data_IF_919917970587
#
_entry.id   IF_919917970587
#
_cell.length_a   1.000
_cell.length_b   1.000
_cell.length_c   1.000
_cell.angle_alpha   90.00
_cell.angle_beta   90.00
_cell.angle_gamma   90.00
#
_symmetry.space_group_name_H-M   'P 1'
#
loop_
_entity.id
_entity.type
_entity.pdbx_description
1 polymer ?
#
# COMPACT_ATOMS: atom_id res chain seq x y z
N UNK A 1 24.33 -4.74 -14.18
CA UNK A 1 24.60 -4.20 -13.35
C UNK A 1 23.36 -2.84 -12.80
N UNK A 2 23.59 -2.11 -14.51
CA UNK A 2 22.80 -0.72 -14.50
C UNK A 2 20.89 -0.94 -14.72
N UNK A 3 20.63 -1.85 -15.55
CA UNK A 3 19.08 -1.81 -15.81
C UNK A 3 18.48 -2.59 -14.87
N UNK A 4 18.99 -3.42 -14.31
CA UNK A 4 18.45 -4.21 -12.99
C UNK A 4 17.70 -3.14 -11.88
N UNK A 5 18.90 -2.51 -11.60
CA UNK A 5 19.04 -1.15 -10.31
C UNK A 5 17.62 0.07 -10.75
N UNK A 6 17.85 0.09 -12.45
CA UNK A 6 17.08 1.20 -12.80
C UNK A 6 15.48 0.57 -12.68
N UNK A 7 15.37 -0.95 -13.23
CA UNK A 7 13.99 -1.76 -13.10
C UNK A 7 13.62 -1.43 -11.80
N UNK A 8 14.30 -1.83 -10.97
CA UNK A 8 13.80 -1.80 -9.35
C UNK A 8 13.58 -0.29 -8.94
N UNK A 9 14.27 0.64 -9.40
CA UNK A 9 13.66 2.11 -8.74
C UNK A 9 12.29 2.12 -9.40
N UNK A 10 12.05 1.77 -10.76
CA UNK A 10 10.94 2.05 -11.69
C UNK A 10 9.66 1.64 -10.87
N UNK A 11 10.07 -0.09 -10.34
CA UNK A 11 8.81 -0.82 -9.35
C UNK A 11 8.79 -0.02 -8.07
N UNK A 12 9.61 0.35 -7.53
CA UNK A 12 9.45 1.49 -6.09
C UNK A 12 8.03 2.65 -6.37
N UNK A 13 8.84 3.38 -7.83
CA UNK A 13 7.98 4.29 -8.00
C UNK A 13 6.21 4.04 -8.10
N UNK A 14 6.18 2.69 -9.15
CA UNK A 14 4.98 2.19 -9.85
C UNK A 14 4.21 1.46 -8.37
N UNK A 15 5.19 1.41 -7.46
CA UNK A 15 4.64 0.66 -6.07
C UNK A 15 4.16 2.15 -5.22
N UNK A 16 4.83 3.33 -5.45
CA UNK A 16 4.30 4.25 -4.46
C UNK A 16 3.18 4.94 -4.85
N UNK A 17 3.08 5.22 -6.34
CA UNK A 17 1.76 5.42 -7.10
C UNK A 17 0.81 4.43 -6.76
N UNK A 18 1.05 3.18 -6.85
CA UNK A 18 -0.29 2.44 -6.36
C UNK A 18 -0.66 2.25 -4.96
N UNK A 19 0.24 2.88 -3.94
CA UNK A 19 -0.09 2.55 -2.43
C UNK A 19 -0.97 3.74 -2.40
N UNK A 20 -0.43 5.39 -2.96
CA UNK A 20 -1.44 6.64 -2.81
C UNK A 20 -2.70 6.15 -3.28
N UNK A 21 -2.68 5.47 -4.70
CA UNK A 21 -3.92 5.58 -5.18
C UNK A 21 -4.96 4.80 -4.25
N UNK A 22 -4.58 3.23 -3.45
CA UNK A 22 -5.16 2.44 -3.13
C UNK A 22 -5.80 3.19 -1.42
N UNK A 23 -4.62 3.95 -1.35
CA UNK A 23 -5.30 4.72 0.08
C UNK A 23 -5.61 5.74 -0.43
N UNK A 24 -6.00 6.52 -1.43
CA UNK A 24 -7.06 7.41 -1.25
C UNK A 24 -8.63 6.64 -1.04
N UNK A 25 -8.55 5.80 -2.61
CA UNK A 25 -9.57 4.37 -2.99
C UNK A 25 -10.09 4.57 -0.94
N UNK A 26 -9.35 4.10 -0.15
CA UNK A 26 -9.99 3.48 0.98
C UNK A 26 -10.57 4.87 1.80
N UNK A 27 -9.50 5.89 1.62
CA UNK A 27 -10.36 7.27 2.61
C UNK A 27 -11.76 7.54 1.91
N UNK A 28 -12.03 7.49 0.42
CA UNK A 28 -12.90 7.79 0.11
C UNK A 28 -13.84 7.36 0.14
N UNK A 29 -14.04 6.31 0.61
CA UNK A 29 -14.96 4.81 -0.12
C UNK A 29 -15.56 4.65 1.79
N UNK A 30 -14.51 5.18 3.20
CA UNK A 30 -14.70 5.67 4.37
C UNK A 30 -15.44 6.41 4.22
N UNK A 31 -15.31 7.73 3.71
CA UNK A 31 -16.04 8.60 3.88
C UNK A 31 -17.56 9.02 3.29
N UNK A 32 -17.30 7.85 1.76
CA UNK A 32 -18.56 7.63 1.11
C UNK A 32 -18.74 9.14 0.05
N UNK A 33 -17.44 9.75 -0.35
CA UNK A 33 -17.13 10.48 -1.07
C UNK A 33 -16.49 9.76 -2.71
N UNK A 34 -16.42 8.50 -2.66
CA UNK A 34 -16.22 7.97 -4.05
C UNK A 34 -16.65 8.10 -5.16
N UNK A 35 -18.29 7.97 -5.08
CA UNK A 35 -19.60 7.95 -5.91
C UNK A 35 -18.77 6.36 -6.84
N UNK A 36 -19.86 6.12 -8.07
CA UNK A 36 -19.77 5.18 -8.52
C UNK A 36 -18.94 4.67 -9.33
N UNK A 37 -17.97 3.83 -9.41
CA UNK A 37 -17.47 3.29 -10.19
C UNK A 37 -18.02 3.15 -12.06
N UNK A 38 -18.72 3.37 -12.19
CA UNK A 38 -19.61 2.85 -13.24
C UNK A 38 -19.94 4.05 -13.87
N UNK A 39 -20.24 5.35 -13.39
CA UNK A 39 -19.94 6.22 -14.15
C UNK A 39 -18.83 7.01 -14.07
N UNK A 40 -18.93 7.66 -15.56
CA UNK A 40 -17.39 8.32 -16.00
C UNK A 40 -17.82 9.62 -15.45
N UNK A 41 -16.63 9.92 -14.91
CA UNK A 41 -16.16 11.22 -13.91
C UNK A 41 -16.59 11.96 -12.76
N UNK A 42 -16.52 10.26 -11.99
CA UNK A 42 -16.49 10.07 -10.84
C UNK A 42 -15.47 9.81 -10.28
N UNK A 43 -14.91 10.40 -8.81
CA UNK A 43 -13.80 9.95 -8.18
C UNK A 43 -13.65 8.64 -8.04
N UNK A 44 -14.34 7.40 -7.60
CA UNK A 44 -14.22 6.23 -7.88
C UNK A 44 -14.10 5.79 -9.34
N UNK A 45 -14.04 6.17 -10.08
CA UNK A 45 -14.10 5.92 -11.52
C UNK A 45 -12.52 6.53 -12.14
N UNK A 46 -12.23 6.91 -11.60
CA UNK A 46 -10.84 7.87 -11.59
C UNK A 46 -10.16 7.07 -11.11
N UNK A 47 -10.11 6.59 -9.75
CA UNK A 47 -9.68 6.01 -8.79
C UNK A 47 -9.30 4.78 -9.60
N UNK A 48 -10.45 3.90 -10.12
CA UNK A 48 -10.63 2.42 -10.30
C UNK A 48 -9.52 2.55 -11.73
N UNK A 49 -9.60 3.31 -12.55
CA UNK A 49 -9.03 3.55 -13.75
C UNK A 49 -7.45 3.77 -13.47
N UNK A 50 -7.16 4.47 -12.48
CA UNK A 50 -5.58 4.41 -12.39
C UNK A 50 -5.00 3.88 -11.76
N UNK A 51 -5.72 2.88 -10.33
CA UNK A 51 -5.39 1.50 -10.04
C UNK A 51 -5.09 0.48 -10.68
N UNK A 52 -6.25 0.02 -12.15
CA UNK A 52 -5.43 -0.98 -12.65
C UNK A 52 -4.58 -0.64 -13.80
N UNK A 53 -4.51 0.95 -14.36
CA UNK A 53 -3.34 0.97 -15.13
C UNK A 53 -1.87 0.74 -14.32
N UNK A 54 -2.09 1.50 -13.06
CA UNK A 54 -0.19 1.44 -12.26
C UNK A 54 -0.27 -0.19 -11.92
N UNK A 55 -1.52 -0.85 -11.39
CA UNK A 55 -1.34 -2.13 -10.89
C UNK A 55 -0.68 -2.99 -12.15
N UNK A 56 -1.57 -2.92 -13.57
CA UNK A 56 -1.31 -3.92 -14.74
C UNK A 56 0.81 -3.70 -15.18
N UNK A 57 1.02 -2.18 -14.78
CA UNK A 57 2.29 -1.51 -15.51
C UNK A 57 3.24 -2.40 -14.22
N UNK A 58 3.06 -2.31 -13.07
CA UNK A 58 3.52 -3.05 -11.99
C UNK A 58 4.09 -4.44 -11.50
N UNK A 59 3.01 -5.15 -11.98
CA UNK A 59 3.04 -6.72 -12.41
C UNK A 59 3.86 -6.97 -13.51
N UNK A 60 3.29 -5.72 -15.06
CA UNK A 60 4.56 -6.21 -15.77
C UNK A 60 6.15 -6.50 -15.40
N UNK A 61 6.32 -4.69 -15.01
CA UNK A 61 7.88 -4.78 -14.30
C UNK A 61 8.28 -5.51 -13.37
N UNK A 62 7.46 -6.05 -12.49
CA UNK A 62 8.04 -7.03 -11.62
C UNK A 62 8.16 -8.54 -12.18
N UNK A 63 7.35 -9.17 -12.77
CA UNK A 63 7.51 -9.95 -13.73
C UNK A 63 8.95 -10.10 -14.55
N UNK A 64 9.38 -8.84 -15.20
CA UNK A 64 10.42 -8.24 -15.91
C UNK A 64 11.92 -8.53 -14.72
N UNK A 65 11.57 -7.83 -13.56
CA UNK A 65 12.78 -8.00 -12.74
C UNK A 65 12.89 -9.47 -12.62
N UNK A 66 12.14 -10.32 -12.23
CA UNK A 66 12.56 -11.93 -11.95
C UNK A 66 12.46 -12.70 -12.72
N UNK A 67 12.67 -12.38 -13.86
CA UNK A 67 13.09 -12.87 -15.37
C UNK A 67 14.79 -12.08 -15.08
N UNK A 68 14.78 -11.25 -15.12
CA UNK A 68 15.94 -10.46 -15.68
C UNK A 68 17.30 -11.30 -14.46
N UNK A 69 16.57 -11.09 -13.06
CA UNK A 69 17.34 -11.66 -11.79
C UNK A 69 17.93 -13.40 -12.14
N UNK A 70 16.75 -14.41 -12.78
CA UNK A 70 17.11 -15.98 -12.88
C UNK A 70 18.22 -15.51 -14.28
N UNK A 71 18.17 -14.53 -15.04
CA UNK A 71 19.41 -14.73 -16.34
C UNK A 71 20.66 -14.04 -15.40
N UNK A 72 20.52 -13.45 -14.73
CA UNK A 72 22.02 -12.92 -13.92
C UNK A 72 22.47 -13.59 -13.25
N UNK A 73 21.91 -15.42 -13.21
CA UNK A 73 22.85 -16.14 -12.22
C UNK A 73 23.58 -16.63 -13.35
N UNK A 74 23.54 -16.51 -15.11
CA UNK A 74 23.83 -17.13 -15.97
C UNK A 74 25.00 -15.64 -16.64
N UNK A 75 24.90 -14.53 -16.06
CA UNK A 75 26.64 -13.47 -16.51
C UNK A 75 27.74 -13.75 -15.72
N UNK A 76 28.50 -13.93 -16.58
CA UNK A 76 30.03 -13.93 -16.09
C UNK A 76 30.75 -12.67 -15.52
N UNK A 77 31.09 -13.35 -14.40
CA UNK A 77 31.32 -12.11 -13.19
C UNK A 77 32.76 -11.76 -13.44
N UNK A 78 32.86 -10.71 -13.93
CA UNK A 78 33.82 -9.79 -14.70
C UNK A 78 33.75 -8.41 -13.52
N UNK A 79 34.61 -8.31 -12.36
CA UNK A 79 34.16 -6.66 -11.79
C UNK A 79 33.93 -6.88 -10.95
N UNK A 80 33.77 -8.10 -9.46
CA UNK A 80 33.16 -7.57 -8.63
C UNK A 80 32.22 -8.44 -8.19
N UNK A 81 31.81 -9.02 -6.34
CA UNK A 81 30.80 -9.91 -6.94
C UNK A 81 29.13 -9.00 -6.72
N UNK A 82 28.20 -9.32 -7.71
CA UNK A 82 27.26 -8.92 -8.03
C UNK A 82 26.49 -9.31 -6.83
N UNK A 83 25.78 -8.45 -5.72
CA UNK A 83 25.31 -8.74 -4.67
C UNK A 83 23.78 -9.63 -5.05
N UNK A 84 23.43 -10.71 -5.90
CA UNK A 84 22.10 -11.02 -6.13
C UNK A 84 21.55 -11.64 -5.08
N UNK A 85 21.96 -11.77 -3.98
CA UNK A 85 20.82 -11.97 -3.05
C UNK A 85 20.04 -11.06 -2.51
N UNK A 86 20.96 -10.04 -2.90
CA UNK A 86 20.31 -8.51 -1.90
C UNK A 86 19.09 -8.31 -2.67
N UNK A 87 19.47 -8.45 -4.54
CA UNK A 87 18.31 -7.70 -5.26
C UNK A 87 17.30 -8.90 -4.84
N UNK A 88 17.54 -9.93 -5.52
CA UNK A 88 16.58 -10.63 -4.82
C UNK A 88 15.46 -10.74 -3.80
N UNK A 89 15.98 -10.39 -2.27
CA UNK A 89 15.34 -9.85 -1.16
C UNK A 89 14.34 -8.74 -1.68
N UNK A 90 15.31 -7.41 -2.38
CA UNK A 90 14.55 -6.60 -2.81
C UNK A 90 13.10 -6.49 -3.73
N UNK A 91 13.24 -7.55 -4.88
CA UNK A 91 12.45 -7.72 -5.54
C UNK A 91 11.33 -8.44 -4.84
N UNK A 92 11.46 -9.45 -4.03
CA UNK A 92 10.51 -10.05 -3.11
C UNK A 92 10.02 -9.18 -2.28
N UNK A 93 10.67 -8.15 -2.07
CA UNK A 93 10.33 -7.42 -0.96
C UNK A 93 9.10 -6.12 -1.70
N UNK A 94 9.50 -5.62 -3.07
CA UNK A 94 8.37 -5.34 -3.85
C UNK A 94 6.85 -5.86 -4.12
N UNK A 95 7.18 -7.03 -4.43
CA UNK A 95 6.22 -8.36 -4.53
C UNK A 95 4.96 -8.15 -3.47
N UNK A 96 5.53 -8.18 -2.13
CA UNK A 96 5.23 -8.24 -1.04
C UNK A 96 4.05 -7.04 -0.93
N UNK A 97 4.90 -5.92 -0.78
CA UNK A 97 4.60 -4.78 -0.96
C UNK A 97 3.21 -4.44 -2.17
N UNK A 98 3.10 -5.01 -2.87
CA UNK A 98 1.92 -4.97 -3.99
C UNK A 98 1.07 -5.92 -3.88
N UNK A 99 1.39 -6.91 -3.31
CA UNK A 99 0.22 -7.74 -2.92
C UNK A 99 -1.12 -7.26 -1.85
N UNK A 100 0.22 -7.12 -0.79
CA UNK A 100 -0.23 -6.48 0.44
C UNK A 100 -1.44 -5.08 0.02
N UNK A 101 -0.85 -4.18 -0.51
CA UNK A 101 -1.53 -3.25 -1.27
C UNK A 101 -2.84 -3.28 -1.70
N UNK A 102 -2.61 -4.64 -2.69
CA UNK A 102 -4.16 -5.04 -3.54
C UNK A 102 -4.95 -5.42 -2.29
N UNK A 103 -4.39 -6.18 -1.25
CA UNK A 103 -5.34 -6.87 -0.86
C UNK A 103 -6.01 -5.72 0.26
N UNK A 104 -5.43 -4.28 1.05
CA UNK A 104 -5.66 -3.36 1.24
C UNK A 104 -7.04 -2.94 0.54
N UNK A 105 -6.73 -2.92 -1.41
CA UNK A 105 -7.67 -2.21 -1.72
C UNK A 105 -8.76 -3.37 -2.04
N UNK A 106 -9.08 -4.56 -2.14
CA UNK A 106 -9.86 -5.43 -1.97
C UNK A 106 -10.83 -5.82 -0.53
N UNK A 107 -10.13 -5.44 0.85
CA UNK A 107 -11.12 -5.69 1.95
C UNK A 107 -11.49 -4.17 2.06
N UNK A 108 -11.07 -2.95 0.83
CA UNK A 108 -11.62 -2.03 1.21
C UNK A 108 -13.73 -2.18 0.80
N UNK A 109 -13.59 -2.92 -0.77
CA UNK A 109 -14.65 -2.87 -1.51
C UNK A 109 -16.01 -3.13 0.28
N UNK A 110 -15.76 -3.45 1.06
CA UNK A 110 -16.78 -3.98 2.19
C UNK A 110 -17.15 -2.27 2.57
N UNK A 111 -16.39 -1.32 2.73
CA UNK A 111 -16.98 -0.26 3.22
C UNK A 111 -17.64 0.39 1.74
N UNK A 112 -17.32 -0.05 0.62
CA UNK A 112 -18.57 0.70 -0.21
C UNK A 112 -19.85 0.06 -0.97
N UNK A 113 -19.63 -1.15 -0.19
CA UNK A 113 -20.88 -2.38 -0.35
C UNK A 113 -21.62 -1.85 0.65
N UNK A 114 -20.93 -1.43 1.98
CA UNK A 114 -22.63 -0.96 2.94
C UNK A 114 -22.89 0.88 2.34
N UNK A 115 -22.26 1.86 1.80
CA UNK A 115 -22.68 2.54 1.37
C UNK A 115 -23.99 2.27 0.58
N UNK A 116 -24.07 1.46 -0.37
CA UNK A 116 -24.80 1.46 -1.46
C UNK A 116 -26.21 0.53 -1.14
N UNK A 117 -25.76 -0.31 0.16
CA UNK A 117 -27.08 -1.23 0.03
C UNK A 117 -28.40 -0.32 0.98
N UNK A 118 -27.87 0.58 1.92
CA UNK A 118 -28.81 1.65 2.33
C UNK A 118 -30.12 0.88 3.13
N UNK A 119 -30.40 -0.54 3.18
CA UNK A 119 -31.13 -1.64 4.28
C UNK A 119 -30.64 -2.00 4.92
N UNK A 120 -29.53 -1.77 5.62
CA UNK A 120 -28.80 -1.62 6.96
C UNK A 120 -28.56 -1.00 7.17
N UNK A 121 -29.28 -0.92 8.81
CA UNK A 121 -29.46 0.59 9.62
C UNK A 121 -27.67 0.75 9.59
N UNK A 122 -27.30 1.78 9.70
CA UNK A 122 -26.15 1.65 9.90
C UNK A 122 -25.87 1.71 11.20
N UNK A 123 -25.28 1.07 12.05
CA UNK A 123 -24.71 0.16 13.01
C UNK A 123 -24.66 1.73 13.61
N UNK A 124 -24.43 2.54 14.77
CA UNK A 124 -24.07 3.49 15.11
C UNK A 124 -22.66 3.26 15.56
N UNK A 125 -22.15 2.37 15.55
CA UNK A 125 -20.62 1.91 15.48
C UNK A 125 -20.12 2.38 14.55
N UNK A 126 -20.66 1.69 13.64
CA UNK A 126 -19.52 2.11 11.99
C UNK A 126 -19.83 4.05 11.74
N UNK A 127 -20.68 4.19 11.86
CA UNK A 127 -20.80 5.48 12.19
C UNK A 127 -19.33 6.38 12.45
N UNK A 128 -19.46 5.86 13.89
CA UNK A 128 -18.36 6.78 14.75
C UNK A 128 -16.94 5.53 14.23
N UNK A 129 -17.06 4.85 13.73
CA UNK A 129 -15.90 4.16 13.13
C UNK A 129 -15.21 5.18 12.01
N UNK A 130 -16.27 5.15 11.12
CA UNK A 130 -15.64 6.11 10.26
C UNK A 130 -15.84 7.67 9.94
N UNK A 131 -16.14 8.09 11.40
CA UNK A 131 -15.86 9.54 11.49
C UNK A 131 -14.34 9.49 11.96
N UNK A 132 -13.72 8.25 13.14
CA UNK A 132 -12.55 8.75 13.49
C UNK A 132 -11.88 7.97 12.78
N UNK A 133 -11.88 7.01 11.22
CA UNK A 133 -11.15 6.99 10.70
C UNK A 133 -10.33 8.16 9.14
N UNK A 134 -11.78 8.99 9.19
CA UNK A 134 -11.81 9.71 8.55
C UNK A 134 -10.57 11.22 9.09
N UNK A 135 -10.02 10.93 10.48
CA UNK A 135 -9.50 12.46 11.35
C UNK A 135 -8.09 11.72 11.18
N UNK A 136 -7.69 10.69 10.67
CA UNK A 136 -6.25 9.49 11.15
C UNK A 136 -5.56 9.50 9.74
N UNK A 137 -5.84 10.03 8.82
CA UNK A 137 -5.24 9.66 7.29
C UNK A 137 -4.14 10.31 7.10
N UNK A 138 -2.90 10.45 7.81
CA UNK A 138 -1.92 11.70 7.65
C UNK A 138 -0.40 10.53 7.62
N UNK A 139 -0.87 9.16 8.03
CA UNK A 139 0.34 8.43 7.72
C UNK A 139 0.68 7.89 6.43
N UNK A 140 -0.18 8.03 5.26
CA UNK A 140 0.05 7.55 4.15
C UNK A 140 1.07 8.23 3.05
N UNK A 141 1.10 9.59 2.96
CA UNK A 141 1.92 10.22 2.35
C UNK A 141 3.51 9.41 2.66
N UNK A 142 3.73 9.46 4.28
CA UNK A 142 5.04 9.12 4.41
C UNK A 142 5.44 7.45 3.97
N UNK A 143 4.71 6.98 3.69
CA UNK A 143 5.14 5.78 3.25
C UNK A 143 5.14 5.59 1.68
N UNK A 144 4.55 7.05 1.01
CA UNK A 144 4.44 7.16 -0.84
C UNK A 144 5.91 7.74 -0.63
N UNK A 145 6.03 8.76 -0.24
CA UNK A 145 7.21 9.36 0.03
C UNK A 145 8.71 8.69 0.33
N UNK A 146 8.31 7.89 1.32
CA UNK A 146 9.80 6.99 1.36
C UNK A 146 9.78 5.81 0.72
N UNK A 147 9.02 5.32 -0.33
CA UNK A 147 8.69 4.80 -1.69
C UNK A 147 9.70 5.50 -2.79
N UNK A 148 9.18 6.42 -3.18
CA UNK A 148 9.91 7.86 -3.99
C UNK A 148 10.80 7.68 -4.09
N UNK A 149 11.67 7.79 -2.82
CA UNK A 149 12.86 8.42 -1.86
C UNK A 149 13.86 7.30 -2.40
N UNK A 150 13.19 6.00 -2.34
CA UNK A 150 13.70 4.82 -2.41
C UNK A 150 14.02 4.74 -4.01
N UNK A 151 12.96 4.34 -4.92
CA UNK A 151 13.19 4.81 -5.98
C UNK A 151 14.37 5.84 -6.84
N UNK A 152 13.97 6.83 -6.00
CA UNK A 152 15.09 7.70 -6.89
C UNK A 152 16.79 7.32 -6.47
N UNK A 153 16.71 6.81 -4.85
CA UNK A 153 18.03 6.79 -4.46
C UNK A 153 18.29 5.79 -5.24
N UNK A 154 17.44 4.33 -5.82
CA UNK A 154 17.85 3.03 -6.59
C UNK A 154 18.79 3.27 -7.87
N UNK A 155 17.29 4.29 -8.53
CA UNK A 155 17.23 4.72 -10.07
C UNK A 155 18.81 5.40 -10.48
N UNK A 156 19.39 6.23 -9.57
CA UNK A 156 20.08 7.62 -9.45
C UNK A 156 21.71 7.16 -9.05
N UNK A 157 21.25 6.36 -8.17
CA UNK A 157 22.43 6.00 -7.06
C UNK A 157 22.82 7.15 -5.82
N UNK A 158 21.68 7.99 -5.82
CA UNK A 158 21.92 8.70 -4.58
C UNK A 158 21.48 8.10 -3.05
N UNK A 159 22.37 8.82 -2.47
CA UNK A 159 22.66 8.32 -0.89
C UNK A 159 20.80 8.88 -0.33
N UNK A 160 20.55 8.01 0.55
CA UNK A 160 18.91 8.41 1.12
C UNK A 160 19.51 9.92 2.06
N UNK A 161 18.28 10.46 2.51
CA UNK A 161 18.87 11.73 3.22
C UNK A 161 19.03 11.35 4.39
N UNK A 162 19.72 12.12 5.20
CA UNK A 162 20.39 11.32 6.02
C UNK A 162 19.47 11.67 8.05
N UNK A 163 18.58 11.81 7.15
CA UNK A 163 17.47 12.18 8.95
C UNK A 163 15.65 11.67 7.74
N UNK A 164 15.96 10.30 7.15
CA UNK A 164 15.06 9.62 6.78
C UNK A 164 14.22 9.38 8.27
N UNK A 165 12.88 9.70 8.68
CA UNK A 165 12.25 9.17 9.54
C UNK A 165 11.10 8.28 9.20
N UNK A 166 11.46 7.21 9.75
CA UNK A 166 10.38 5.83 9.20
C UNK A 166 8.79 6.06 9.16
N UNK A 167 7.87 6.20 8.44
CA UNK A 167 6.33 6.37 8.75
C UNK A 167 6.00 5.45 9.97
N UNK A 168 6.06 5.59 11.42
CA UNK A 168 5.45 4.74 12.31
C UNK A 168 4.23 4.01 11.82
N UNK A 169 4.56 2.62 12.90
CA UNK A 169 3.15 1.81 12.24
C UNK A 169 1.58 2.71 12.25
N UNK A 170 1.08 2.21 11.71
CA UNK A 170 -0.37 3.10 11.85
C UNK A 170 -0.88 3.21 13.69
N UNK A 171 -0.79 4.21 13.75
CA UNK A 171 -1.24 4.68 15.46
C UNK A 171 -2.62 4.94 15.82
N UNK A 172 -3.69 4.72 14.44
CA UNK A 172 -4.25 4.58 14.55
C UNK A 172 -5.41 3.60 15.34
N UNK A 173 -4.83 3.08 16.07
CA UNK A 173 -5.48 1.65 16.90
C UNK A 173 -5.06 2.29 18.34
N UNK A 174 -3.93 3.03 18.65
CA UNK A 174 -3.84 4.07 20.04
C UNK A 174 -4.27 4.79 20.06
N UNK A 175 -4.76 5.64 19.07
CA UNK A 175 -5.90 7.24 18.71
C UNK A 175 -7.10 6.39 19.03
N UNK A 176 -7.74 5.33 18.35
CA UNK A 176 -9.31 4.61 18.11
C UNK A 176 -9.18 4.65 19.79
N UNK A 177 -8.16 3.90 20.05
CA UNK A 177 -8.00 3.63 22.11
C UNK A 177 -7.91 4.50 22.84
N UNK A 178 -7.78 5.62 22.70
CA UNK A 178 -7.29 7.09 23.42
C UNK A 178 -8.85 7.61 23.11
N UNK A 179 -9.57 7.30 22.39
CA UNK A 179 -10.93 8.07 21.72
C UNK A 179 -12.43 7.50 22.57
N UNK A 180 -12.23 6.26 21.90
CA UNK A 180 -13.32 4.75 22.47
C UNK A 180 -12.40 3.31 22.15
N UNK A 181 -12.37 2.68 23.51
CA UNK A 181 -11.50 2.01 24.11
C UNK A 181 -12.57 0.47 23.31
N UNK A 182 -13.70 0.69 23.53
CA UNK A 182 -14.96 -0.35 22.98
C UNK A 182 -15.11 -0.55 21.80
N UNK A 183 -14.92 0.55 20.64
CA UNK A 183 -14.81 0.87 19.58
C UNK A 183 -14.06 -0.14 18.76
N UNK A 184 -12.84 -1.26 19.20
CA UNK A 184 -11.83 -2.05 18.70
C UNK A 184 -12.30 -3.03 19.56
N UNK A 185 -13.25 -3.36 19.93
CA UNK A 185 -13.73 -5.16 20.82
C UNK A 185 -13.83 -5.65 19.85
N UNK A 186 -13.57 -6.51 20.40
CA UNK A 186 -13.87 -8.04 19.74
C UNK A 186 -15.45 -8.65 19.44
N UNK A 187 -16.23 -8.05 20.37
CA UNK A 187 -17.27 -7.88 20.42
C UNK A 187 -18.27 -7.48 19.12
N UNK A 188 -17.49 -6.14 18.53
CA UNK A 188 -17.97 -5.86 16.29
C UNK A 188 -17.58 -7.15 15.84
N UNK A 189 -16.84 -7.39 15.77
CA UNK A 189 -16.70 -8.78 14.95
C UNK A 189 -17.41 -9.19 14.03
N UNK A 190 -18.56 -9.50 14.53
CA UNK A 190 -19.75 -9.65 13.09
C UNK A 190 -19.77 -8.47 12.27
N UNK A 191 -19.19 -7.28 12.62
CA UNK A 191 -19.84 -6.07 11.96
C UNK A 191 -18.63 -6.26 10.42
N UNK A 192 -19.16 -6.32 8.90
CA UNK A 192 -18.26 -6.64 8.06
C UNK A 192 -17.21 -5.21 7.93
N UNK A 193 -17.46 -4.23 8.15
CA UNK A 193 -16.17 -3.15 8.19
C UNK A 193 -15.09 -3.47 9.25
N UNK A 194 -15.63 -4.19 10.35
CA UNK A 194 -14.61 -4.53 11.23
C UNK A 194 -13.23 -5.44 11.16
N UNK A 195 -14.26 -6.55 10.34
CA UNK A 195 -13.47 -7.29 9.49
C UNK A 195 -11.89 -6.88 8.13
N UNK A 196 -13.03 -5.96 7.30
CA UNK A 196 -12.10 -5.37 6.46
C UNK A 196 -10.83 -4.24 7.04
N UNK A 197 -11.37 -3.75 8.02
CA UNK A 197 -10.44 -2.42 9.01
C UNK A 197 -9.01 -3.56 9.46
N UNK A 198 -9.50 -4.87 9.91
CA UNK A 198 -8.45 -5.70 10.64
C UNK A 198 -7.36 -5.74 9.52
N UNK A 199 -8.11 -6.43 8.30
CA UNK A 199 -7.40 -6.68 6.89
C UNK A 199 -6.43 -5.62 6.33
N UNK A 200 -6.86 -4.30 6.73
CA UNK A 200 -6.11 -3.47 5.94
C UNK A 200 -5.18 -3.10 7.13
N UNK A 201 -5.46 -3.06 8.77
CA UNK A 201 -4.34 -2.89 9.65
C UNK A 201 -2.95 -4.00 9.80
N UNK A 202 -3.35 -5.11 9.37
CA UNK A 202 -2.04 -6.40 9.35
C UNK A 202 -1.49 -6.02 7.69
N UNK A 203 -2.31 -6.05 7.35
CA UNK A 203 -1.21 -5.39 5.72
C UNK A 203 -0.43 -3.98 6.02
N UNK A 204 -1.33 -3.10 6.27
CA UNK A 204 0.20 -1.67 6.82
C UNK A 204 1.16 -1.95 7.53
N UNK A 205 0.97 -2.61 8.84
CA UNK A 205 1.72 -3.51 9.67
C UNK A 205 3.30 -3.99 8.56
N UNK A 206 2.82 -5.18 7.38
CA UNK A 206 3.66 -5.77 7.22
C UNK A 206 4.27 -5.36 5.85
N UNK A 207 3.39 -3.77 5.62
CA UNK A 207 3.81 -3.29 4.87
C UNK A 207 4.89 -2.53 5.43
N UNK A 208 4.87 -2.30 6.78
CA UNK A 208 5.80 -1.03 7.69
C UNK A 208 7.16 -1.87 7.68
N UNK A 209 6.91 -3.60 8.29
CA UNK A 209 8.02 -4.32 8.40
C UNK A 209 9.02 -4.67 6.95
N UNK A 210 8.14 -4.63 5.81
CA UNK A 210 8.68 -4.56 4.49
C UNK A 210 10.00 -3.05 4.20
N UNK A 211 9.24 -2.44 4.73
CA UNK A 211 9.98 -0.90 4.59
C UNK A 211 11.02 -0.59 5.40
N UNK A 212 11.41 -1.36 6.66
CA UNK A 212 12.13 -1.41 7.34
C UNK A 212 13.32 -2.20 6.66
N UNK A 213 12.86 -3.68 6.35
CA UNK A 213 13.67 -4.44 5.75
C UNK A 213 14.89 -3.86 4.27
N UNK A 214 13.87 -3.09 3.63
CA UNK A 214 14.58 -2.42 2.59
C UNK A 214 15.27 -0.90 2.85
N UNK A 215 15.22 -0.59 3.89
CA UNK A 215 16.59 0.12 4.47
C UNK A 215 17.79 -0.49 4.76
N UNK A 216 17.53 -1.27 4.82
CA UNK A 216 19.18 -2.25 5.52
C UNK A 216 19.91 -2.20 4.33
#
# INVERSE_FOLDING_TARGET
STELRKDLGASLYLLSNFYSIVHETIRARVTGTDGDVKVKGTHAYHLEKARDAVFSKSMLLLNNLKTNSQFSKFQLRVGGQFPAAEYEGLIESCQRLLQYTALMSHASLTFSMHNKTGEFEKSQWSTDFRQLVSQTSTTSHKITSLLALLSSSMSYGQPLPPYLEMPQPFQFVKQVDKIDPDLLSIRHIAEPEYSAFAVIQVCSQAIHADLEKLKR
#
